data_IF_234857699554
#
_entry.id   IF_234857699554
#
_cell.length_a   1.000
_cell.length_b   1.000
_cell.length_c   1.000
_cell.angle_alpha   90.00
_cell.angle_beta   90.00
_cell.angle_gamma   90.00
#
_symmetry.space_group_name_H-M   'P 1'
#
loop_
_entity.id
_entity.type
_entity.pdbx_description
1 polymer ?
#
# COMPACT_ATOMS: atom_id res chain seq x y z
N UNK A 1 -5.88 -7.40 8.10
CA UNK A 1 -5.27 -7.89 9.47
C UNK A 1 -4.47 -7.44 9.87
N UNK A 2 -4.21 -7.44 11.08
CA UNK A 2 -3.02 -6.89 11.97
C UNK A 2 -2.73 -7.43 13.12
N UNK A 3 -1.71 -6.62 13.98
CA UNK A 3 -1.42 -6.79 15.28
C UNK A 3 -2.05 -5.60 16.14
N UNK A 4 -2.74 -5.78 17.42
CA UNK A 4 -2.88 -4.49 18.00
C UNK A 4 -2.39 -5.04 19.85
N UNK A 5 -2.32 -4.41 20.76
CA UNK A 5 -2.22 -4.64 21.85
C UNK A 5 -3.86 -4.54 22.58
N UNK A 6 -3.34 -5.51 23.69
CA UNK A 6 -5.43 -5.35 24.63
C UNK A 6 -4.88 -4.25 25.43
N UNK A 7 -5.10 -3.07 24.84
CA UNK A 7 -5.55 -1.72 25.53
C UNK A 7 -6.16 -0.72 24.94
N UNK A 8 -6.35 0.59 25.23
CA UNK A 8 -7.36 1.77 25.01
C UNK A 8 -7.19 1.80 23.16
N UNK A 9 -6.53 2.37 23.14
CA UNK A 9 -5.69 2.14 21.50
C UNK A 9 -6.55 0.80 21.06
N UNK A 10 -5.88 0.02 20.92
CA UNK A 10 -6.33 -1.57 20.47
C UNK A 10 -8.09 -1.58 20.41
N UNK A 11 -8.62 -1.31 21.45
CA UNK A 11 -10.02 -0.74 21.02
C UNK A 11 -10.39 0.42 20.54
N UNK A 12 -9.67 1.03 20.09
CA UNK A 12 -9.70 2.04 19.11
C UNK A 12 -9.63 1.95 17.86
N UNK A 13 -8.92 0.99 17.75
CA UNK A 13 -8.14 0.18 16.12
C UNK A 13 -9.75 -0.81 15.80
N UNK A 14 -10.52 -0.95 16.78
CA UNK A 14 -11.21 -2.18 16.44
C UNK A 14 -12.76 -1.04 16.03
N UNK A 15 -12.50 0.10 16.17
CA UNK A 15 -13.51 0.95 16.03
C UNK A 15 -13.59 1.23 13.91
N UNK A 16 -12.27 0.45 13.44
CA UNK A 16 -12.56 1.11 12.02
C UNK A 16 -13.58 0.03 11.70
N UNK A 17 -14.42 -0.78 12.09
CA UNK A 17 -15.64 -1.35 11.87
C UNK A 17 -16.55 -0.31 11.37
N UNK A 18 -16.80 0.61 12.46
CA UNK A 18 -17.89 2.01 12.31
C UNK A 18 -17.81 2.45 10.36
N UNK A 19 -16.40 2.27 10.16
CA UNK A 19 -16.04 2.96 8.20
C UNK A 19 -16.54 1.47 7.33
N UNK A 20 -17.08 0.50 8.17
CA UNK A 20 -17.43 -0.84 7.55
C UNK A 20 -16.31 -2.03 7.29
N UNK A 21 -15.16 -1.62 7.71
CA UNK A 21 -14.23 -2.80 7.79
C UNK A 21 -14.24 -3.89 8.08
N UNK A 22 -14.41 -4.79 8.35
CA UNK A 22 -14.21 -6.40 8.63
C UNK A 22 -12.67 -6.74 9.19
N UNK A 23 -12.43 -6.12 10.29
CA UNK A 23 -11.36 -6.23 10.91
C UNK A 23 -10.88 -7.93 11.93
N UNK A 24 -9.73 -8.40 11.45
CA UNK A 24 -9.45 -9.35 12.23
C UNK A 24 -8.26 -9.09 12.32
N UNK A 25 -7.78 -8.50 14.12
CA UNK A 25 -6.44 -8.65 14.59
C UNK A 25 -5.87 -9.48 15.52
N UNK A 26 -4.86 -9.62 15.68
CA UNK A 26 -4.14 -10.87 16.30
C UNK A 26 -3.76 -9.70 17.50
N UNK A 27 -4.35 -10.23 19.18
CA UNK A 27 -4.29 -9.44 19.95
C UNK A 27 -3.17 -9.84 20.65
N UNK A 28 -2.07 -8.82 20.90
CA UNK A 28 -0.77 -8.96 21.49
C UNK A 28 -1.03 -8.69 23.07
N UNK A 29 -0.62 -10.10 24.29
CA UNK A 29 -0.71 -10.04 25.32
C UNK A 29 0.22 -9.06 25.98
N UNK A 30 1.23 -8.55 25.41
CA UNK A 30 2.63 -8.08 25.98
C UNK A 30 2.75 -6.90 25.49
N UNK A 31 2.49 -6.10 24.57
CA UNK A 31 3.23 -5.50 23.60
C UNK A 31 1.57 -4.77 23.45
N UNK A 32 2.52 -3.24 24.05
CA UNK A 32 0.61 -2.30 23.79
C UNK A 32 0.70 -1.66 22.20
N UNK A 33 -0.30 -1.64 22.11
CA UNK A 33 -1.07 -0.95 20.46
C UNK A 33 0.24 -0.11 19.92
N UNK A 34 0.40 -0.42 18.65
CA UNK A 34 1.42 1.13 17.72
C UNK A 34 0.67 1.94 17.68
N UNK A 35 1.76 3.35 17.72
CA UNK A 35 1.43 5.01 17.48
C UNK A 35 2.22 5.40 16.66
N UNK A 36 1.68 6.08 15.87
CA UNK A 36 2.59 6.85 15.24
C UNK A 36 1.97 8.80 15.34
N UNK A 37 3.41 9.15 15.75
CA UNK A 37 3.35 10.82 16.38
C UNK A 37 3.55 11.50 14.79
N UNK A 38 1.95 12.04 14.83
CA UNK A 38 2.41 12.97 13.18
C UNK A 38 2.90 14.51 13.72
N UNK A 39 4.01 14.58 13.16
CA UNK A 39 4.34 16.20 13.60
C UNK A 39 4.39 16.94 12.72
N UNK A 40 3.39 17.85 12.50
CA UNK A 40 2.92 18.89 12.11
C UNK A 40 3.39 20.80 12.15
N UNK A 41 4.69 21.07 11.24
CA UNK A 41 5.07 22.62 11.01
C UNK A 41 4.91 23.34 9.48
N UNK A 42 3.62 24.01 9.30
CA UNK A 42 3.08 24.46 8.72
C UNK A 42 2.91 23.34 7.35
N UNK A 43 2.92 23.62 6.07
CA UNK A 43 2.50 22.55 5.80
C UNK A 43 3.53 21.31 5.07
N UNK A 44 4.58 21.07 6.13
CA UNK A 44 5.41 19.98 6.50
C UNK A 44 4.99 18.85 7.53
N UNK A 45 5.10 17.70 7.76
CA UNK A 45 4.84 16.76 8.32
C UNK A 45 6.20 15.76 8.66
N UNK A 46 6.82 15.29 9.63
CA UNK A 46 7.58 14.33 9.96
C UNK A 46 6.91 12.90 10.87
N UNK A 47 7.06 11.71 10.50
CA UNK A 47 6.15 10.70 10.77
C UNK A 47 7.14 10.05 11.61
N UNK A 48 6.61 9.40 12.83
CA UNK A 48 7.82 8.61 14.24
C UNK A 48 6.90 7.87 14.19
N UNK A 49 6.80 6.23 13.91
CA UNK A 49 6.10 5.38 13.64
C UNK A 49 6.81 4.31 14.88
N UNK A 50 6.05 4.48 16.19
CA UNK A 50 6.11 3.05 17.14
C UNK A 50 5.31 2.29 17.12
N UNK A 51 5.91 1.10 16.31
CA UNK A 51 5.35 -0.07 15.81
C UNK A 51 4.79 -1.03 16.98
N UNK A 52 5.47 -1.28 17.79
CA UNK A 52 5.18 -1.72 19.30
C UNK A 52 4.60 -3.67 18.88
N UNK A 53 3.08 -3.17 19.09
CA UNK A 53 2.58 -5.05 19.08
C UNK A 53 2.32 -4.98 17.27
N UNK A 54 2.22 -4.06 16.41
CA UNK A 54 2.43 -4.26 14.88
C UNK A 54 3.56 -5.32 14.82
N UNK A 55 4.30 -5.13 15.57
CA UNK A 55 5.68 -5.97 15.26
C UNK A 55 5.86 -7.46 15.80
N UNK A 56 4.77 -7.48 16.77
CA UNK A 56 4.60 -8.98 17.20
C UNK A 56 3.18 -9.89 16.14
N UNK A 57 2.97 -9.27 14.73
CA UNK A 57 2.20 -10.51 13.94
C UNK A 57 2.88 -11.43 14.23
N UNK A 58 1.78 -12.39 14.45
CA UNK A 58 2.20 -13.67 13.83
C UNK A 58 1.37 -14.75 12.84
N UNK A 59 2.52 -15.13 12.12
CA UNK A 59 1.94 -15.77 10.64
C UNK A 59 0.83 -17.14 11.10
N UNK A 60 0.50 -17.14 12.51
CA UNK A 60 0.09 -18.71 13.29
C UNK A 60 -1.51 -17.90 12.85
N UNK A 61 -1.53 -16.57 13.13
CA UNK A 61 -2.98 -15.92 13.26
C UNK A 61 -3.40 -16.14 11.51
N UNK A 62 -2.62 -15.63 10.73
CA UNK A 62 -2.88 -15.87 9.01
C UNK A 62 -3.64 -16.75 8.95
N UNK A 63 -2.83 -17.81 9.16
CA UNK A 63 -3.22 -19.36 9.11
C UNK A 63 -4.36 -20.20 9.68
N UNK A 64 -4.69 -19.74 11.01
CA UNK A 64 -6.39 -19.94 11.62
C UNK A 64 -7.16 -19.75 10.24
N UNK A 65 -8.01 -21.39 10.40
CA UNK A 65 -9.32 -21.86 9.28
C UNK A 65 -9.86 -20.54 8.56
N UNK A 66 -10.41 -19.76 10.12
CA UNK A 66 -11.64 -18.82 10.03
C UNK A 66 -10.82 -17.26 8.99
N UNK A 67 -9.41 -17.05 9.76
CA UNK A 67 -8.71 -16.01 8.84
C UNK A 67 -8.30 -16.39 7.66
N UNK A 68 -7.41 -17.75 6.99
CA UNK A 68 -7.30 -18.12 5.68
C UNK A 68 -8.55 -18.24 4.88
N UNK A 69 -9.52 -18.28 5.45
CA UNK A 69 -10.88 -18.51 4.44
C UNK A 69 -11.07 -17.25 3.89
N UNK A 70 -10.61 -15.71 4.50
CA UNK A 70 -11.08 -14.60 4.23
C UNK A 70 -9.68 -14.48 2.98
N UNK A 71 -8.65 -14.76 3.53
CA UNK A 71 -7.86 -14.67 2.04
C UNK A 71 -7.96 -15.78 0.79
N UNK A 72 -8.59 -16.67 1.34
CA UNK A 72 -9.39 -17.52 -0.06
C UNK A 72 -10.63 -16.93 -0.67
N UNK A 73 -11.56 -16.29 -0.14
CA UNK A 73 -12.43 -15.58 -0.20
C UNK A 73 -12.03 -14.07 -1.14
N UNK A 74 -11.13 -13.67 -0.35
CA UNK A 74 -10.51 -12.26 -1.45
C UNK A 74 -10.42 -12.25 -2.95
N UNK A 75 -10.83 -11.66 -3.93
CA UNK A 75 -9.89 -11.61 -5.45
C UNK A 75 -9.24 -10.80 -5.51
N UNK A 76 -9.17 -9.46 -4.73
CA UNK A 76 -8.03 -8.58 -4.61
C UNK A 76 -7.62 -8.34 -3.27
N UNK A 77 -5.62 -8.22 -3.14
CA UNK A 77 -5.06 -8.21 -2.50
C UNK A 77 -4.50 -7.11 -2.14
N UNK A 78 -4.64 -6.24 -0.89
CA UNK A 78 -3.27 -5.05 -0.70
C UNK A 78 -2.32 -5.48 0.36
N UNK A 79 -0.96 -5.37 0.21
CA UNK A 79 -0.41 -5.70 1.82
C UNK A 79 0.93 -3.77 1.56
N UNK A 80 0.51 -3.04 2.25
CA UNK A 80 1.75 -2.32 2.06
C UNK A 80 3.11 -2.68 2.87
N UNK A 81 4.29 -2.30 1.74
CA UNK A 81 5.30 -2.55 2.12
C UNK A 81 6.26 -2.51 3.40
N UNK A 82 5.19 -1.23 4.15
CA UNK A 82 5.91 -1.45 5.78
C UNK A 82 5.59 -2.93 6.67
N UNK A 83 4.74 -3.75 5.56
CA UNK A 83 4.87 -5.34 6.57
C UNK A 83 6.16 -5.91 6.20
N UNK A 84 6.47 -5.67 5.11
CA UNK A 84 8.05 -6.27 5.11
C UNK A 84 8.93 -6.36 6.43
N UNK A 85 8.69 -4.89 7.27
CA UNK A 85 9.45 -4.87 8.40
C UNK A 85 8.71 -6.48 9.56
N UNK A 86 8.22 -6.77 9.48
CA UNK A 86 6.91 -7.50 10.61
C UNK A 86 7.00 -8.97 10.27
N UNK A 87 6.48 -9.44 8.89
CA UNK A 87 6.13 -10.49 8.56
C UNK A 87 6.54 -10.83 6.92
N UNK A 88 7.65 -10.75 6.32
CA UNK A 88 7.62 -11.55 5.15
C UNK A 88 7.25 -12.96 4.68
N UNK A 89 7.05 -13.33 5.55
CA UNK A 89 6.35 -14.88 5.69
C UNK A 89 5.10 -14.30 5.36
N UNK A 90 4.05 -14.20 6.10
CA UNK A 90 3.21 -13.46 5.83
C UNK A 90 2.66 -13.43 4.66
N UNK A 91 3.54 -12.48 3.61
CA UNK A 91 3.52 -11.54 2.31
C UNK A 91 3.68 -12.51 1.28
N UNK A 92 4.64 -13.32 1.88
CA UNK A 92 5.12 -14.57 0.55
C UNK A 92 3.79 -15.72 0.58
N UNK A 93 3.15 -16.11 1.32
CA UNK A 93 2.08 -16.84 1.73
C UNK A 93 1.45 -16.35 0.91
N UNK A 94 0.51 -15.57 1.49
CA UNK A 94 -0.59 -14.57 0.37
C UNK A 94 -0.09 -14.59 -0.58
N UNK A 95 1.34 -13.56 -1.08
CA UNK A 95 1.59 -13.44 -2.78
C UNK A 95 1.25 -14.83 -3.40
N UNK A 96 2.42 -16.29 -3.09
CA UNK A 96 2.17 -17.26 -3.56
C UNK A 96 0.64 -17.83 -3.69
N UNK A 97 -0.42 -18.01 -2.64
CA UNK A 97 -2.06 -18.14 -2.86
C UNK A 97 -2.22 -17.34 -3.83
N UNK A 98 -1.98 -16.01 -4.17
CA UNK A 98 -2.59 -15.28 -4.85
C UNK A 98 -2.15 -15.66 -6.17
N UNK A 99 -0.88 -15.85 -6.99
CA UNK A 99 -0.64 -16.22 -7.69
C UNK A 99 -0.57 -17.55 -8.73
N UNK A 100 -1.29 -18.70 -7.39
CA UNK A 100 -1.83 -19.96 -7.67
C UNK A 100 -3.35 -20.01 -7.78
N UNK A 101 -3.98 -18.85 -7.55
CA UNK A 101 -5.39 -19.32 -7.79
C UNK A 101 -6.17 -17.64 -8.32
N UNK A 102 -5.00 -17.43 -9.06
CA UNK A 102 -5.34 -16.11 -10.27
C UNK A 102 -6.11 -14.88 -9.62
N UNK A 103 -5.98 -14.76 -8.18
CA UNK A 103 -5.91 -13.57 -7.60
C UNK A 103 -5.22 -12.32 -7.66
N UNK A 104 -5.68 -11.05 -7.71
CA UNK A 104 -4.94 -9.85 -8.03
C UNK A 104 -4.25 -9.56 -6.36
N UNK A 105 -2.66 -9.73 -6.59
CA UNK A 105 -1.80 -9.01 -5.60
C UNK A 105 -1.74 -7.62 -5.90
N UNK A 106 -1.46 -6.70 -4.56
CA UNK A 106 -1.17 -5.68 -4.70
C UNK A 106 -0.24 -5.03 -3.71
N UNK A 107 0.60 -4.25 -3.77
CA UNK A 107 1.64 -3.87 -2.70
C UNK A 107 2.14 -2.44 -3.33
N UNK A 108 2.70 -1.38 -1.61
CA UNK A 108 3.54 -0.61 -2.14
C UNK A 108 4.56 -0.31 -1.67
N UNK A 109 5.05 0.40 -2.15
CA UNK A 109 6.71 0.98 -1.85
C UNK A 109 6.55 1.10 -0.50
N UNK A 110 6.05 2.39 -0.15
CA UNK A 110 5.69 2.89 1.25
C UNK A 110 6.16 3.20 2.10
N UNK A 111 7.94 3.66 1.46
CA UNK A 111 8.84 4.47 2.03
C UNK A 111 10.00 4.02 1.67
N UNK A 112 11.06 5.21 1.29
CA UNK A 112 12.07 4.86 1.16
C UNK A 112 13.14 4.01 1.71
N UNK A 113 13.08 3.88 3.43
CA UNK A 113 13.77 3.29 4.07
C UNK A 113 13.35 1.69 3.53
N UNK A 114 12.33 1.18 3.06
CA UNK A 114 12.21 0.09 2.88
C UNK A 114 12.64 -0.36 1.68
N UNK A 115 12.80 0.67 0.52
CA UNK A 115 13.29 -0.16 -0.60
C UNK A 115 14.98 0.41 -0.50
N UNK A 116 15.91 0.83 0.85
CA UNK A 116 17.01 0.92 0.84
C UNK A 116 17.32 -0.53 2.09
N UNK A 117 16.79 -0.85 3.54
CA UNK A 117 16.81 -1.59 3.74
C UNK A 117 16.52 -3.07 4.07
N UNK A 118 15.02 -3.48 3.55
CA UNK A 118 14.08 -4.22 3.17
C UNK A 118 14.03 -4.67 1.64
N UNK A 119 15.18 -4.23 1.08
CA UNK A 119 15.05 -5.07 -0.08
C UNK A 119 15.02 -6.42 -0.47
N UNK A 120 15.55 -7.11 0.18
CA UNK A 120 15.91 -8.60 -0.68
C UNK A 120 14.24 -9.38 -0.29
N UNK A 121 13.24 -8.70 0.68
CA UNK A 121 12.35 -9.35 1.57
C UNK A 121 11.59 -8.70 0.13
N UNK A 122 11.20 -7.46 -0.05
CA UNK A 122 10.73 -6.40 -1.38
C UNK A 122 11.24 -7.44 -2.51
N UNK A 123 12.36 -8.12 -2.85
CA UNK A 123 12.30 -8.41 -4.43
C UNK A 123 11.65 -10.03 -4.47
N UNK A 124 11.93 -10.47 -3.08
CA UNK A 124 10.83 -12.05 -2.89
C UNK A 124 9.34 -11.56 -3.62
N UNK A 125 8.48 -10.95 -2.63
CA UNK A 125 7.21 -10.89 -2.80
C UNK A 125 6.75 -10.06 -4.39
N UNK A 126 8.15 -9.28 -4.98
CA UNK A 126 7.99 -8.11 -5.81
C UNK A 126 7.05 -9.38 -7.22
N UNK A 127 7.61 -10.37 -7.76
CA UNK A 127 7.63 -11.58 -8.34
C UNK A 127 5.95 -12.03 -8.38
N UNK A 128 5.27 -11.54 -7.73
CA UNK A 128 3.72 -11.91 -7.53
C UNK A 128 2.79 -11.04 -7.51
N UNK A 129 3.27 -9.49 -7.20
CA UNK A 129 2.77 -8.39 -7.28
C UNK A 129 2.58 -8.00 -8.91
N UNK A 130 1.12 -7.49 -9.02
CA UNK A 130 -0.06 -6.82 -9.92
C UNK A 130 0.02 -5.28 -10.08
N UNK A 131 -0.11 -5.31 -8.77
CA UNK A 131 -0.01 -3.58 -8.76
C UNK A 131 0.77 -3.24 -7.91
N UNK A 132 1.93 -2.34 -8.38
CA UNK A 132 2.72 -1.51 -7.39
C UNK A 132 2.51 -0.05 -7.36
N UNK A 133 1.92 0.34 -6.09
CA UNK A 133 1.92 1.60 -5.99
C UNK A 133 3.26 2.45 -5.05
N UNK A 134 3.41 3.65 -5.68
CA UNK A 134 4.32 4.16 -5.06
C UNK A 134 4.26 5.66 -5.01
N UNK A 135 5.07 6.35 -4.45
CA UNK A 135 5.33 7.96 -4.85
C UNK A 135 6.74 8.40 -5.47
N UNK A 136 7.18 9.39 -6.05
CA UNK A 136 8.18 9.91 -6.62
C UNK A 136 9.50 9.52 -6.05
N UNK A 137 9.42 9.83 -4.65
CA UNK A 137 10.39 9.66 -3.50
C UNK A 137 10.85 8.08 -3.58
N UNK A 138 9.87 7.52 -3.33
CA UNK A 138 9.96 6.05 -3.48
C UNK A 138 10.37 5.38 -5.19
N UNK A 139 10.11 5.80 -5.80
CA UNK A 139 10.15 5.78 -7.17
C UNK A 139 11.80 5.62 -7.51
N UNK A 140 12.38 6.74 -7.01
CA UNK A 140 13.28 7.38 -7.16
C UNK A 140 14.33 6.42 -5.78
N UNK A 141 14.16 6.33 -5.05
CA UNK A 141 14.89 5.30 -4.20
C UNK A 141 15.10 4.10 -4.66
N UNK A 142 13.59 3.47 -5.45
CA UNK A 142 13.91 1.86 -6.13
C UNK A 142 14.60 1.96 -7.04
N UNK A 143 14.84 3.30 -7.56
CA UNK A 143 15.81 3.09 -9.10
C UNK A 143 17.08 3.19 -8.80
N UNK A 144 17.58 3.87 -7.41
CA UNK A 144 18.96 3.66 -6.89
C UNK A 144 19.48 2.66 -6.59
N UNK A 145 18.92 2.41 -5.56
CA UNK A 145 19.03 0.78 -4.64
C UNK A 145 19.18 -0.65 -5.94
N UNK A 146 18.40 -0.02 -7.16
CA UNK A 146 18.55 -1.14 -8.25
C UNK A 146 19.36 -0.78 -9.32
N UNK A 147 20.38 0.14 -9.10
CA UNK A 147 21.34 0.38 -10.04
C UNK A 147 21.00 1.20 -10.98
N UNK A 148 19.94 1.39 -11.41
CA UNK A 148 18.88 1.70 -12.57
C UNK A 148 18.91 3.10 -13.29
N UNK A 149 20.34 4.26 -12.45
CA UNK A 149 21.26 5.32 -13.51
C UNK A 149 19.71 5.85 -13.83
N UNK A 150 18.67 6.15 -13.18
CA UNK A 150 17.84 7.24 -13.82
C UNK A 150 16.97 7.69 -12.48
N UNK A 151 16.52 8.88 -12.92
CA UNK A 151 15.48 10.02 -11.83
C UNK A 151 14.28 10.13 -12.57
N UNK A 152 14.22 9.48 -13.69
CA UNK A 152 12.81 10.24 -14.38
C UNK A 152 11.69 8.86 -13.82
N UNK A 153 10.48 9.11 -13.45
CA UNK A 153 9.27 8.82 -12.84
C UNK A 153 8.94 7.68 -14.24
N UNK A 154 8.36 7.89 -15.24
CA UNK A 154 8.28 7.74 -15.86
C UNK A 154 9.45 6.17 -16.89
N UNK A 155 10.28 6.32 -16.64
CA UNK A 155 11.01 5.52 -17.05
C UNK A 155 10.96 4.14 -15.79
N UNK A 156 11.08 4.83 -14.69
CA UNK A 156 11.40 3.91 -13.60
C UNK A 156 9.85 3.00 -13.07
N UNK A 157 8.76 3.91 -13.44
CA UNK A 157 7.64 3.06 -13.69
C UNK A 157 7.51 1.97 -14.41
N UNK A 158 7.66 2.36 -15.83
CA UNK A 158 8.32 1.40 -17.13
C UNK A 158 8.93 0.20 -16.31
N UNK A 159 10.51 0.59 -15.60
CA UNK A 159 11.12 -0.73 -15.50
C UNK A 159 10.94 -1.25 -14.52
N UNK A 160 9.35 -0.61 -13.59
CA UNK A 160 9.06 -1.26 -12.28
C UNK A 160 7.81 -2.31 -13.25
N UNK A 161 7.29 -1.55 -14.23
CA UNK A 161 6.42 -2.84 -14.73
C UNK A 161 6.62 -4.10 -15.54
N UNK A 162 8.05 -3.96 -16.36
CA UNK A 162 8.98 -5.08 -16.77
C UNK A 162 9.62 -5.87 -15.69
N UNK A 163 9.42 -6.13 -14.59
CA UNK A 163 10.26 -6.82 -13.56
C UNK A 163 9.89 -8.03 -13.87
N UNK A 164 10.35 -8.92 -13.36
CA UNK A 164 10.20 -10.43 -13.48
C UNK A 164 9.21 -10.90 -12.56
N UNK A 165 8.22 -11.72 -13.24
CA UNK A 165 6.83 -12.20 -12.86
C UNK A 165 7.07 -13.75 -12.55
N UNK A 166 6.69 -14.28 -11.16
CA UNK A 166 6.35 -15.82 -11.36
C UNK A 166 5.26 -16.17 -11.54
N UNK A 167 4.20 -15.53 -12.14
CA UNK A 167 2.83 -15.27 -12.24
C UNK A 167 2.90 -14.87 -13.58
N UNK A 168 1.69 -15.75 -14.59
CA UNK A 168 1.63 -15.08 -15.83
C UNK A 168 0.39 -14.61 -15.87
N UNK A 169 -0.36 -14.91 -15.08
CA UNK A 169 -1.96 -14.35 -14.81
C UNK A 169 -2.43 -12.52 -15.52
N UNK A 170 -1.54 -12.33 -14.90
CA UNK A 170 -1.62 -10.28 -14.72
C UNK A 170 -0.46 -9.80 -15.49
N UNK A 171 -0.51 -8.58 -16.12
CA UNK A 171 0.60 -8.37 -16.21
C UNK A 171 0.88 -6.82 -15.38
N UNK A 172 2.37 -6.67 -14.99
CA UNK A 172 2.36 -6.15 -13.41
C UNK A 172 1.98 -4.32 -14.20
N UNK A 173 1.21 -3.67 -13.52
CA UNK A 173 1.20 -1.99 -13.66
C UNK A 173 1.99 -1.47 -12.46
N UNK A 174 2.10 -0.52 -12.57
CA UNK A 174 3.21 0.56 -11.89
C UNK A 174 2.44 1.61 -11.71
N UNK A 175 2.18 2.14 -10.31
CA UNK A 175 1.33 3.46 -10.36
C UNK A 175 1.93 4.62 -9.50
N UNK A 176 2.40 5.30 -9.88
CA UNK A 176 3.33 6.67 -9.21
C UNK A 176 2.77 7.75 -9.22
N UNK A 177 2.63 7.95 -8.31
CA UNK A 177 1.68 9.60 -7.51
C UNK A 177 2.96 10.27 -7.78
N UNK A 178 3.21 11.70 -8.20
CA UNK A 178 3.99 12.53 -7.51
C UNK A 178 3.28 14.16 -7.06
N UNK A 179 2.79 13.67 -5.86
CA UNK A 179 2.14 15.00 -5.52
C UNK A 179 0.96 15.89 -6.48
N UNK A 180 0.89 16.74 -6.37
CA UNK A 180 0.30 17.54 -7.37
C UNK A 180 0.74 17.68 -9.31
N UNK A 181 1.57 17.24 -9.17
CA UNK A 181 2.28 16.48 -10.59
C UNK A 181 1.29 14.95 -11.03
N UNK A 182 1.22 14.82 -12.42
CA UNK A 182 0.04 13.96 -12.62
C UNK A 182 0.84 12.36 -12.24
N UNK A 183 -0.40 11.46 -11.73
CA UNK A 183 -0.21 10.64 -11.85
C UNK A 183 0.97 9.72 -13.17
N UNK A 184 2.12 9.02 -12.75
CA UNK A 184 2.26 7.66 -14.14
C UNK A 184 1.48 6.52 -13.54
N UNK A 185 0.98 5.81 -14.51
CA UNK A 185 0.87 4.16 -14.61
C UNK A 185 1.64 3.96 -16.37
N UNK A 186 2.57 2.71 -15.66
CA UNK A 186 3.15 2.21 -16.67
C UNK A 186 2.50 0.80 -16.87
N UNK A 187 1.93 0.42 -17.53
CA UNK A 187 1.81 -0.93 -18.25
C UNK A 187 2.19 -1.91 -19.57
N UNK A 188 2.31 -2.69 -20.08
CA UNK A 188 2.47 -3.36 -21.33
C UNK A 188 3.68 -2.49 -22.03
N UNK A 189 4.75 -2.24 -21.38
CA UNK A 189 5.60 -1.23 -21.87
C UNK A 189 5.71 0.12 -22.51
N UNK A 190 4.02 0.35 -22.00
CA UNK A 190 3.53 1.88 -22.09
C UNK A 190 3.52 2.66 -21.38
N UNK A 191 3.43 4.00 -20.78
CA UNK A 191 3.59 4.60 -19.77
C UNK A 191 2.16 5.79 -20.38
N UNK A 192 1.18 6.01 -19.31
CA UNK A 192 0.75 6.78 -18.96
C UNK A 192 0.42 8.43 -17.91
N UNK A 193 0.50 9.30 -18.07
CA UNK A 193 0.74 10.27 -17.31
C UNK A 193 -0.97 10.72 -17.17
N UNK A 194 -1.58 11.11 -15.84
CA UNK A 194 -2.75 11.16 -15.67
C UNK A 194 -2.46 12.55 -14.46
N UNK A 195 -3.07 13.88 -15.38
CA UNK A 195 -3.05 14.71 -14.69
C UNK A 195 -3.97 15.07 -13.53
N UNK A 196 -3.55 15.88 -11.91
CA UNK A 196 -4.29 16.40 -10.65
C UNK A 196 -4.92 17.45 -11.22
N UNK A 197 -6.05 17.49 -10.78
CA UNK A 197 -6.71 18.42 -10.99
C UNK A 197 -6.18 19.51 -9.20
N UNK A 198 -5.31 20.54 -9.67
CA UNK A 198 -4.74 21.44 -8.47
C UNK A 198 -5.32 21.83 -7.20
N UNK A 199 -5.63 21.66 -6.16
CA UNK A 199 -6.30 22.75 -5.50
C UNK A 199 -5.98 23.58 -4.49
N UNK A 200 -6.41 24.74 -4.74
CA UNK A 200 -5.85 26.12 -4.04
C UNK A 200 -5.62 25.95 -2.10
N UNK A 201 -4.04 26.35 -2.14
CA UNK A 201 -3.76 26.50 -1.21
C UNK A 201 -3.87 26.52 -0.04
N UNK A 202 -5.09 26.69 0.13
CA UNK A 202 -6.03 27.65 1.30
C UNK A 202 -7.05 26.24 1.64
N UNK A 203 -7.21 25.17 0.71
CA UNK A 203 -7.76 24.01 0.62
C UNK A 203 -6.96 23.37 1.40
N UNK A 204 -5.85 22.85 1.10
CA UNK A 204 -4.62 21.56 1.97
C UNK A 204 -4.97 21.98 3.32
N UNK A 205 -5.71 21.46 4.12
CA UNK A 205 -6.25 21.04 5.87
C UNK A 205 -4.33 20.03 5.90
N UNK A 206 -4.50 19.28 5.28
CA UNK A 206 -3.50 17.90 5.42
C UNK A 206 -3.31 17.11 4.30
N UNK A 207 -2.14 17.17 4.19
CA UNK A 207 -2.14 15.90 3.49
C UNK A 207 -1.27 14.72 3.57
N UNK A 208 -1.51 14.24 5.11
CA UNK A 208 -1.29 13.43 5.55
C UNK A 208 -2.26 12.20 5.53
N UNK A 209 -1.82 10.53 4.52
CA UNK A 209 -2.58 9.64 4.38
C UNK A 209 -3.35 10.18 2.93
N UNK A 210 -2.47 11.40 2.32
CA UNK A 210 -2.95 11.41 0.75
C UNK A 210 -2.89 10.26 -0.43
N UNK A 211 -1.38 9.40 -0.25
CA UNK A 211 -1.37 8.27 -0.50
C UNK A 211 -1.92 7.11 -0.48
N UNK A 212 -2.46 7.12 0.95
CA UNK A 212 -3.18 5.67 1.17
C UNK A 212 -4.81 6.27 1.26
N UNK A 213 -5.22 7.33 1.22
CA UNK A 213 -6.59 7.50 0.18
C UNK A 213 -6.59 7.47 -1.40
N UNK A 214 -5.49 7.86 -1.99
CA UNK A 214 -5.26 7.78 -3.74
C UNK A 214 -5.42 5.92 -3.71
N UNK A 215 -4.70 5.05 -2.65
CA UNK A 215 -5.20 4.04 -3.16
C UNK A 215 -5.79 3.26 -2.88
N UNK A 216 -6.91 3.67 -1.60
CA UNK A 216 -7.94 3.30 -1.07
C UNK A 216 -9.10 3.40 -1.98
N UNK A 217 -9.39 4.63 -3.32
CA UNK A 217 -9.85 5.41 -4.31
C UNK A 217 -9.69 4.44 -5.44
N UNK A 218 -8.20 4.23 -5.80
CA UNK A 218 -8.01 2.99 -6.67
C UNK A 218 -8.66 2.16 -6.97
N UNK A 219 -8.51 1.34 -5.46
CA UNK A 219 -9.15 0.39 -5.36
C UNK A 219 -10.49 -0.25 -5.19
N UNK A 220 -11.04 1.05 -4.64
CA UNK A 220 -12.61 0.90 -4.69
C UNK A 220 -13.21 0.66 -5.97
N UNK A 221 -12.50 1.33 -7.08
CA UNK A 221 -12.73 1.07 -8.52
C UNK A 221 -12.01 -0.28 -9.23
N UNK A 222 -10.98 -0.55 -8.63
CA UNK A 222 -10.28 -1.96 -9.45
C UNK A 222 -11.16 -2.70 -8.78
N UNK A 223 -11.54 -2.98 -7.32
CA UNK A 223 -12.60 -4.39 -7.22
C UNK A 223 -13.94 -4.06 -7.46
N UNK A 224 -14.46 -3.29 -8.60
CA UNK A 224 -15.39 -3.32 -9.66
C UNK A 224 -15.37 -3.61 -10.88
N UNK A 225 -13.80 -3.97 -11.03
CA UNK A 225 -13.44 -4.25 -12.83
C UNK A 225 -13.58 -2.76 -13.66
N UNK A 226 -13.68 -1.75 -12.82
CA UNK A 226 -13.11 -0.73 -13.49
C UNK A 226 -11.80 -0.43 -14.40
N UNK A 227 -12.11 0.25 -15.62
CA UNK A 227 -10.88 0.86 -16.22
C UNK A 227 -9.33 1.57 -15.26
N UNK A 228 -8.30 1.50 -15.63
CA UNK A 228 -7.23 2.01 -14.99
C UNK A 228 -7.42 3.00 -14.72
N UNK A 229 -8.31 4.09 -15.83
CA UNK A 229 -8.40 5.55 -16.40
C UNK A 229 -9.11 5.99 -14.40
N UNK A 230 -10.40 5.46 -14.86
CA UNK A 230 -11.51 5.41 -13.56
C UNK A 230 -10.70 5.53 -12.22
N UNK A 231 -10.02 4.05 -12.16
CA UNK A 231 -9.43 3.71 -10.96
C UNK A 231 -8.27 5.16 -10.36
N UNK A 232 -7.58 5.56 -11.03
CA UNK A 232 -6.06 7.14 -11.22
C UNK A 232 -7.45 8.08 -10.54
N UNK A 233 -8.87 8.19 -11.42
CA UNK A 233 -9.51 9.25 -11.33
C UNK A 233 -9.96 9.04 -9.72
N UNK A 234 -10.62 8.11 -9.58
CA UNK A 234 -11.09 7.79 -7.92
C UNK A 234 -9.76 7.76 -7.33
N UNK A 235 -8.74 7.49 -6.97
CA UNK A 235 -7.66 7.80 -6.18
C UNK A 235 -7.61 9.14 -6.31
N UNK A 236 -7.54 10.44 -7.02
CA UNK A 236 -7.18 11.49 -7.56
C UNK A 236 -8.53 12.20 -6.56
N UNK A 237 -9.60 11.82 -5.99
CA UNK A 237 -10.62 12.14 -5.71
C UNK A 237 -10.54 12.82 -4.43
N UNK A 238 -10.83 14.11 -3.73
CA UNK A 238 -11.04 14.98 -2.38
C UNK A 238 -12.37 14.25 -1.98
N UNK A 239 -12.65 13.21 -1.38
CA UNK A 239 -13.69 13.64 -0.16
C UNK A 239 -14.41 14.86 -0.06
N UNK A 240 -15.44 14.74 0.13
CA UNK A 240 -16.14 16.16 1.37
C UNK A 240 -16.11 15.94 2.30
N UNK A 241 -15.54 16.60 3.42
CA UNK A 241 -15.02 16.20 4.70
C UNK A 241 -15.99 15.14 5.05
N UNK A 242 -15.02 14.37 5.52
CA UNK A 242 -16.61 13.43 6.38
C UNK A 242 -17.01 14.01 7.58
N UNK A 243 -18.84 13.89 7.22
CA UNK A 243 -19.54 13.93 8.80
C UNK A 243 -19.54 12.85 9.40
N UNK A 244 -18.89 13.16 10.61
CA UNK A 244 -18.87 12.08 11.61
C UNK A 244 -19.72 12.42 12.90
N UNK A 245 -20.70 13.21 12.71
CA UNK A 245 -22.05 13.57 13.39
C UNK A 245 -22.91 12.31 13.77
#
# INVERSE_FOLDING_TARGET
>A
MGSIGKDKYGEEMKNSKLAGVNVHYYEDETAPTGTCAVCVVGSHRSLVANLSAANCYKIEHLKKPENWALVEKAKYIYIAGFFLTVSPDSIQLVAEHAAANNKVFSMNLSAPFICEFFKDAQEKALPYVDYVFGNETEARTFSKVHGWETDDVEQIALKISQWPKASRTHKRIAVITQGADPVVVAEDGKVKAFPVEKLPKEKLVDTNGAGDAFVGGFLSHLVQEKAIEDCVKAGCTYPEKPDFN
#
